data_IF_757412487217
#
_entry.id   IF_757412487217
#
_cell.length_a   1.000
_cell.length_b   1.000
_cell.length_c   1.000
_cell.angle_alpha   90.00
_cell.angle_beta   90.00
_cell.angle_gamma   90.00
#
_symmetry.space_group_name_H-M   'P 1'
#
loop_
_entity.id
_entity.type
_entity.pdbx_description
1 polymer ?
#
# COMPACT_ATOMS: atom_id res chain seq x y z
N UNK A 1 1.36 -24.07 -2.55
CA UNK A 1 0.01 -23.94 -2.11
C UNK A 1 -1.15 -23.20 -2.49
N UNK A 2 -2.21 -23.45 -2.14
CA UNK A 2 -3.62 -22.90 -2.26
C UNK A 2 -4.17 -22.01 -1.56
N UNK A 3 -3.70 -20.51 -1.51
CA UNK A 3 -4.11 -19.34 -0.75
C UNK A 3 -5.61 -19.25 -0.54
N UNK A 4 -6.09 -19.87 -1.65
CA UNK A 4 -7.56 -19.06 -1.91
C UNK A 4 -8.19 -20.17 -0.84
N UNK A 5 -7.75 -21.58 -0.70
CA UNK A 5 -8.07 -22.45 0.12
C UNK A 5 -7.77 -22.40 1.49
N UNK A 6 -7.12 -21.70 2.09
CA UNK A 6 -6.05 -21.62 3.00
C UNK A 6 -7.09 -20.30 3.78
N UNK A 7 -8.02 -19.67 3.03
CA UNK A 7 -8.86 -18.69 3.42
C UNK A 7 -10.13 -19.50 4.18
N UNK A 8 -10.48 -20.49 3.67
CA UNK A 8 -11.79 -21.78 4.03
C UNK A 8 -11.03 -22.47 4.82
N UNK A 9 -9.95 -23.08 5.30
CA UNK A 9 -9.47 -23.72 6.13
C UNK A 9 -9.10 -23.29 7.84
N UNK A 10 -9.04 -21.77 7.67
CA UNK A 10 -8.75 -20.84 8.80
C UNK A 10 -9.17 -19.12 8.16
N UNK A 11 -10.17 -18.68 8.92
CA UNK A 11 -10.47 -17.43 9.25
C UNK A 11 -9.51 -16.23 8.74
N UNK A 12 -8.59 -15.79 8.06
CA UNK A 12 -7.39 -14.76 7.98
C UNK A 12 -7.85 -13.68 9.30
N UNK A 13 -9.30 -13.68 9.68
CA UNK A 13 -9.57 -12.66 10.45
C UNK A 13 -9.24 -11.01 10.17
N UNK A 14 -9.43 -11.07 9.08
CA UNK A 14 -9.37 -8.98 7.96
C UNK A 14 -10.45 -9.41 7.36
N UNK A 15 -10.79 -7.72 7.45
CA UNK A 15 -12.01 -7.38 6.45
C UNK A 15 -12.63 -8.09 5.07
N UNK A 16 -13.16 -8.30 4.04
CA UNK A 16 -13.90 -9.11 2.89
C UNK A 16 -12.81 -8.31 2.22
N UNK A 17 -12.88 -7.35 2.02
CA UNK A 17 -12.41 -6.26 1.27
C UNK A 17 -10.60 -6.04 1.58
N UNK A 18 -9.97 -6.18 2.42
CA UNK A 18 -8.56 -6.75 2.74
C UNK A 18 -8.70 -8.14 2.03
N UNK A 19 -8.79 -8.66 1.86
CA UNK A 19 -9.08 -10.15 1.59
C UNK A 19 -7.67 -10.53 0.02
N UNK A 20 -7.82 -9.26 -0.59
CA UNK A 20 -7.55 -8.88 -1.83
C UNK A 20 -5.87 -9.69 -1.83
N UNK A 21 -5.17 -9.62 -0.97
CA UNK A 21 -3.74 -9.67 -0.81
C UNK A 21 -3.79 -11.32 -0.68
N UNK A 22 -5.08 -11.80 0.29
CA UNK A 22 -4.30 -13.31 0.32
C UNK A 22 -5.50 -14.53 -0.37
N UNK A 23 -4.71 -13.90 -1.68
CA UNK A 23 -5.14 -14.78 -2.80
C UNK A 23 -3.91 -15.37 -3.40
N UNK A 24 -3.96 -16.43 -4.22
CA UNK A 24 -3.15 -17.08 -5.35
C UNK A 24 -2.78 -16.35 -5.90
N UNK A 25 -3.32 -15.06 -6.54
CA UNK A 25 -2.95 -14.20 -7.60
C UNK A 25 -1.57 -13.32 -7.05
N UNK A 26 -1.76 -13.45 -5.72
CA UNK A 26 -0.75 -12.27 -5.22
C UNK A 26 0.57 -13.01 -4.39
N UNK A 27 0.15 -14.70 -3.79
CA UNK A 27 0.88 -15.15 -3.23
C UNK A 27 1.71 -15.74 -3.80
N UNK A 28 0.89 -16.56 -4.93
CA UNK A 28 2.16 -17.51 -5.69
C UNK A 28 2.63 -16.47 -7.02
N UNK A 29 4.13 -15.68 -6.30
CA UNK A 29 5.28 -15.71 -7.06
C UNK A 29 6.29 -16.45 -7.42
N UNK A 30 6.90 -16.52 -8.14
CA UNK A 30 8.02 -17.22 -8.84
C UNK A 30 8.92 -17.82 -7.63
N UNK A 31 9.44 -16.52 -6.78
CA UNK A 31 10.54 -16.95 -5.65
C UNK A 31 10.19 -17.09 -4.21
N UNK A 32 9.09 -17.20 -4.01
CA UNK A 32 8.66 -16.71 -2.47
C UNK A 32 7.39 -17.95 -2.08
N UNK A 33 7.43 -19.30 -2.73
CA UNK A 33 6.72 -20.40 -1.80
C UNK A 33 6.78 -20.49 -0.59
N UNK A 34 6.38 -21.04 0.48
CA UNK A 34 6.94 -22.27 1.16
C UNK A 34 6.59 -23.12 0.87
N UNK A 35 7.69 -24.03 1.30
CA UNK A 35 8.34 -25.16 1.40
C UNK A 35 8.38 -25.88 2.29
N UNK A 36 8.73 -26.86 2.81
CA UNK A 36 8.65 -27.63 3.96
C UNK A 36 8.53 -27.88 5.11
N UNK A 37 6.83 -27.30 5.04
CA UNK A 37 5.81 -27.14 6.13
C UNK A 37 6.10 -28.42 6.99
N UNK A 38 6.25 -28.40 8.43
CA UNK A 38 6.10 -29.54 9.03
C UNK A 38 5.89 -29.24 10.58
N UNK A 39 4.75 -29.88 11.12
CA UNK A 39 4.92 -29.98 12.59
C UNK A 39 5.82 -30.34 13.66
N UNK A 40 6.47 -29.06 14.67
CA UNK A 40 7.55 -30.01 15.32
C UNK A 40 6.72 -30.32 16.87
N UNK A 41 5.90 -29.98 17.31
CA UNK A 41 5.08 -30.57 17.96
C UNK A 41 3.49 -29.51 18.18
N UNK A 42 3.01 -30.45 19.52
CA UNK A 42 1.64 -29.29 19.73
C UNK A 42 1.44 -30.09 21.53
N UNK A 43 1.15 -28.45 21.73
CA UNK A 43 1.01 -28.51 23.42
C UNK A 43 -0.52 -28.47 23.14
N UNK A 44 -1.38 -29.22 24.33
CA UNK A 44 -2.94 -28.80 24.85
C UNK A 44 -2.60 -28.38 26.09
N UNK A 45 -3.75 -27.38 26.55
CA UNK A 45 -3.73 -26.66 27.84
C UNK A 45 -4.99 -25.98 27.96
N UNK A 46 -5.86 -25.75 28.87
CA UNK A 46 -6.99 -25.09 28.99
C UNK A 46 -7.99 -24.51 27.74
N UNK A 47 -7.92 -25.82 27.26
CA UNK A 47 -9.18 -25.49 26.03
C UNK A 47 -8.62 -25.29 24.67
N UNK A 48 -7.40 -24.91 24.92
CA UNK A 48 -6.60 -24.70 23.56
C UNK A 48 -5.41 -25.24 23.50
N UNK A 49 -4.90 -25.33 22.13
CA UNK A 49 -3.85 -26.19 21.72
C UNK A 49 -3.31 -25.35 20.41
N UNK A 50 -1.67 -25.67 20.58
CA UNK A 50 -1.03 -24.93 20.03
C UNK A 50 0.19 -25.81 19.10
N UNK A 51 0.05 -25.52 17.87
CA UNK A 51 1.06 -26.60 17.10
C UNK A 51 1.96 -25.45 16.93
N UNK A 52 3.40 -26.02 17.39
CA UNK A 52 4.99 -25.33 16.44
C UNK A 52 5.23 -26.16 15.63
N UNK A 53 5.47 -25.43 14.44
CA UNK A 53 5.47 -25.18 13.06
C UNK A 53 6.77 -24.78 12.37
N UNK A 54 7.41 -25.05 11.64
CA UNK A 54 8.20 -25.03 11.06
C UNK A 54 8.35 -24.83 8.97
N UNK A 55 8.82 -23.95 8.43
CA UNK A 55 8.70 -23.79 7.35
C UNK A 55 9.76 -23.16 6.97
N UNK A 56 10.16 -23.44 5.46
CA UNK A 56 11.32 -22.73 4.45
C UNK A 56 10.45 -21.84 3.79
N UNK A 57 10.95 -20.70 4.00
CA UNK A 57 10.44 -19.39 3.05
C UNK A 57 12.10 -18.38 2.38
N UNK A 58 12.70 -18.40 1.37
CA UNK A 58 13.57 -17.80 0.54
C UNK A 58 14.60 -18.73 1.05
N UNK A 59 14.75 -19.93 1.11
CA UNK A 59 15.63 -20.46 1.80
C UNK A 59 15.87 -20.62 3.24
N UNK A 60 15.08 -19.48 4.00
CA UNK A 60 15.51 -19.48 5.67
C UNK A 60 14.39 -20.25 5.92
N UNK A 61 14.57 -21.10 7.31
CA UNK A 61 13.87 -21.50 7.98
C UNK A 61 12.79 -20.25 9.02
N UNK A 62 11.48 -20.76 8.66
CA UNK A 62 11.03 -19.77 9.87
C UNK A 62 10.01 -20.95 10.76
N UNK A 63 9.94 -20.21 12.06
CA UNK A 63 9.09 -20.97 13.34
C UNK A 63 8.12 -20.34 13.53
N UNK A 64 7.07 -20.65 13.70
CA UNK A 64 5.71 -20.34 14.02
C UNK A 64 4.84 -21.02 15.39
N UNK A 65 4.03 -20.49 15.65
CA UNK A 65 3.16 -21.07 16.42
C UNK A 65 1.55 -20.67 15.97
N UNK A 66 0.71 -22.22 15.13
CA UNK A 66 -0.53 -21.83 15.44
C UNK A 66 -1.49 -22.69 16.76
N UNK A 67 -2.48 -21.16 17.23
CA UNK A 67 -3.05 -21.44 17.83
C UNK A 67 -4.62 -22.56 17.51
N UNK A 68 -5.31 -23.58 17.79
CA UNK A 68 -6.43 -24.37 17.57
C UNK A 68 -7.18 -24.15 18.55
N UNK A 69 -8.36 -24.47 18.50
CA UNK A 69 -9.30 -25.25 19.09
C UNK A 69 -10.05 -25.84 18.40
N UNK A 70 -11.08 -27.09 19.86
CA UNK A 70 -11.81 -27.77 19.23
C UNK A 70 -12.94 -27.83 19.21
N UNK A 71 -13.47 -27.30 17.98
CA UNK A 71 -14.75 -26.95 17.12
C UNK A 71 -15.59 -28.27 16.79
N UNK A 72 -16.03 -29.30 17.62
CA UNK A 72 -16.76 -30.10 17.38
C UNK A 72 -16.05 -31.25 17.43
N UNK A 73 -17.08 -32.47 16.96
CA UNK A 73 -15.92 -34.09 16.22
C UNK A 73 -16.59 -33.99 14.68
N UNK A 74 -16.33 -34.46 14.19
CA UNK A 74 -16.01 -35.02 12.92
C UNK A 74 -16.31 -36.64 12.87
N UNK A 75 -18.14 -36.85 12.20
CA UNK A 75 -17.99 -38.26 12.18
C UNK A 75 -18.63 -38.91 13.80
N UNK A 76 -18.48 -38.06 14.57
CA UNK A 76 -19.11 -38.49 15.93
C UNK A 76 -17.66 -38.81 16.67
N UNK A 77 -16.89 -39.05 16.11
CA UNK A 77 -15.76 -40.05 17.06
C UNK A 77 -14.32 -39.13 16.64
N UNK A 78 -14.16 -38.41 15.88
CA UNK A 78 -12.60 -37.62 15.52
C UNK A 78 -12.71 -35.86 16.21
N UNK A 79 -12.10 -35.41 17.13
CA UNK A 79 -12.09 -34.06 17.18
C UNK A 79 -11.65 -33.46 15.67
N UNK A 80 -12.86 -32.19 15.57
CA UNK A 80 -12.45 -31.34 14.59
C UNK A 80 -11.76 -30.10 15.79
N UNK A 81 -11.04 -29.92 14.79
CA UNK A 81 -9.75 -28.38 14.75
C UNK A 81 -9.63 -27.11 14.34
N UNK A 82 -9.95 -26.30 14.89
CA UNK A 82 -10.67 -24.97 14.01
C UNK A 82 -8.90 -24.16 14.49
N UNK A 83 -8.33 -23.50 13.74
CA UNK A 83 -7.23 -22.66 13.54
C UNK A 83 -8.03 -21.46 13.99
N UNK A 84 -7.19 -20.68 15.00
CA UNK A 84 -7.84 -19.68 15.50
C UNK A 84 -6.91 -18.26 15.46
N UNK A 85 -5.67 -18.65 15.14
CA UNK A 85 -4.63 -17.71 14.71
C UNK A 85 -4.04 -18.25 13.39
N UNK A 86 -4.63 -17.66 12.61
CA UNK A 86 -3.53 -17.49 10.97
C UNK A 86 -2.74 -16.90 10.51
N UNK A 87 -1.88 -17.39 9.90
CA UNK A 87 -0.22 -17.14 9.39
C UNK A 87 -0.79 -15.87 8.67
N UNK A 88 -1.61 -14.62 8.97
CA UNK A 88 -1.29 -13.64 8.51
C UNK A 88 0.33 -12.28 9.06
N UNK A 89 0.37 -11.96 7.94
CA UNK A 89 1.73 -11.12 8.48
C UNK A 89 0.55 -9.84 7.99
N UNK A 90 1.67 -8.55 8.44
CA UNK A 90 1.52 -7.13 7.89
C UNK A 90 3.06 -6.65 7.57
N UNK A 91 2.51 -5.75 6.11
CA UNK A 91 3.46 -4.79 5.56
C UNK A 91 3.19 -3.24 5.63
N UNK A 92 4.08 -2.56 6.62
CA UNK A 92 3.67 -1.85 6.93
C UNK A 92 4.40 -0.67 5.73
N UNK A 93 3.89 0.07 4.88
CA UNK A 93 4.32 1.09 3.77
C UNK A 93 4.45 2.23 3.98
N UNK A 94 5.01 3.36 3.65
CA UNK A 94 5.03 4.71 3.89
C UNK A 94 5.33 5.27 2.15
N UNK A 95 4.43 5.74 2.26
CA UNK A 95 4.29 6.94 1.01
C UNK A 95 3.58 8.41 1.11
N UNK A 96 4.13 9.19 0.17
CA UNK A 96 3.16 10.75 0.14
C UNK A 96 1.31 10.19 0.35
N UNK A 97 0.79 11.14 0.84
CA UNK A 97 -0.53 11.01 1.73
C UNK A 97 -1.36 10.85 -0.17
N UNK A 98 -0.49 11.45 -1.14
CA UNK A 98 -1.66 11.72 -2.47
C UNK A 98 -1.76 10.62 -3.43
N UNK A 99 -1.10 9.37 -2.54
CA UNK A 99 -0.78 8.39 -3.30
C UNK A 99 -2.09 7.69 -3.00
N UNK A 100 -2.80 7.15 -4.39
CA UNK A 100 -4.03 6.63 -3.89
C UNK A 100 -4.16 4.97 -4.29
N UNK A 101 -2.65 4.59 -4.68
CA UNK A 101 -2.90 3.35 -5.29
C UNK A 101 -1.56 2.72 -5.22
N UNK A 102 -1.03 1.47 -4.46
CA UNK A 102 -0.19 0.46 -4.76
C UNK A 102 -0.55 -0.42 -5.51
N UNK A 103 0.81 -1.06 -5.85
CA UNK A 103 0.92 -2.26 -6.74
C UNK A 103 1.85 -3.46 -6.10
N UNK A 104 1.40 -4.17 -5.89
CA UNK A 104 1.92 -5.66 -4.55
C UNK A 104 1.70 -6.62 -5.70
N UNK A 105 2.77 -7.44 -6.52
CA UNK A 105 3.07 -8.43 -7.24
C UNK A 105 2.16 -8.05 -8.35
N UNK A 106 2.19 -7.10 -9.16
CA UNK A 106 1.47 -6.75 -9.95
C UNK A 106 -0.52 -6.48 -10.16
N UNK A 107 -1.04 -6.60 -8.42
CA UNK A 107 -2.19 -6.52 -8.30
C UNK A 107 -2.37 -5.03 -7.65
N UNK A 108 -3.16 -3.91 -8.22
CA UNK A 108 -3.14 -3.09 -7.47
C UNK A 108 -4.21 -2.92 -6.46
N UNK A 109 -4.22 -2.45 -5.28
CA UNK A 109 -4.26 -1.92 -4.21
C UNK A 109 -4.94 -0.55 -3.29
N UNK A 110 -6.26 -0.12 -2.91
CA UNK A 110 -6.53 1.00 -3.10
C UNK A 110 -6.61 0.52 -1.13
N UNK A 111 -7.19 2.21 -0.70
CA UNK A 111 -7.69 2.11 0.73
C UNK A 111 -8.99 1.31 0.80
N UNK A 112 -9.45 0.90 0.07
CA UNK A 112 -10.69 -0.13 0.28
C UNK A 112 -10.05 -1.61 0.06
N UNK A 113 -8.23 -1.73 -0.18
CA UNK A 113 -8.45 -3.11 0.18
C UNK A 113 -7.10 -3.29 1.31
N UNK A 114 -6.91 -2.31 1.45
CA UNK A 114 -5.87 -2.08 2.79
C UNK A 114 -5.82 -0.84 3.88
N UNK A 115 -5.90 -1.04 4.89
CA UNK A 115 -5.89 0.36 6.01
C UNK A 115 -5.17 1.45 5.64
N UNK A 116 -5.32 2.48 5.27
CA UNK A 116 -4.55 3.61 4.86
C UNK A 116 -4.67 4.55 6.13
N UNK A 117 -3.87 5.24 6.90
CA UNK A 117 -3.51 6.71 7.04
C UNK A 117 -3.65 7.80 6.75
N UNK A 118 -4.39 9.03 6.91
CA UNK A 118 -4.11 10.21 6.66
C UNK A 118 -2.85 10.68 6.33
N UNK A 119 -1.24 10.21 6.74
CA UNK A 119 -0.30 10.56 6.91
C UNK A 119 0.33 9.82 5.20
N UNK A 120 0.05 8.90 5.10
CA UNK A 120 0.32 8.18 3.94
C UNK A 120 0.82 6.69 4.37
N UNK A 121 0.25 6.22 5.49
CA UNK A 121 0.79 4.90 6.39
C UNK A 121 0.02 4.03 5.35
N UNK A 122 -0.17 2.66 5.00
CA UNK A 122 -0.83 1.78 4.38
C UNK A 122 -0.46 0.52 5.25
N UNK A 123 -1.12 -0.18 5.77
CA UNK A 123 -1.22 -1.65 6.18
C UNK A 123 -1.28 -2.66 5.41
N UNK A 124 -0.63 -3.64 4.64
CA UNK A 124 -0.88 -4.68 3.63
C UNK A 124 -0.45 -5.93 4.65
N UNK A 125 -1.88 -6.63 4.54
CA UNK A 125 -2.40 -7.65 4.93
C UNK A 125 -2.42 -9.22 4.37
N UNK A 126 -1.16 -9.96 4.29
CA UNK A 126 -0.58 -10.57 3.42
C UNK A 126 0.03 -12.28 4.08
N UNK A 127 -0.26 -13.14 3.58
CA UNK A 127 0.38 -14.38 3.95
C UNK A 127 2.05 -14.14 3.99
N UNK A 128 2.80 -15.56 4.73
CA UNK A 128 4.43 -15.28 5.12
C UNK A 128 4.48 -15.31 3.17
N UNK A 129 5.74 -14.30 2.69
CA UNK A 129 5.84 -14.63 1.05
C UNK A 129 7.03 -13.72 0.97
N UNK A 130 7.30 -13.40 -0.04
CA UNK A 130 8.02 -12.20 -0.71
C UNK A 130 7.03 -11.17 -1.51
N UNK A 131 7.20 -10.22 -1.75
CA UNK A 131 6.14 -9.21 -2.14
C UNK A 131 7.10 -8.16 -2.68
N UNK A 132 6.85 -7.89 -3.57
CA UNK A 132 7.35 -6.58 -4.75
C UNK A 132 6.17 -5.35 -4.85
N UNK A 133 6.71 -4.47 -4.14
CA UNK A 133 5.88 -3.34 -3.93
C UNK A 133 6.25 -2.10 -3.94
N UNK A 134 5.34 -1.13 -4.98
CA UNK A 134 5.43 -0.20 -5.55
C UNK A 134 4.13 0.66 -5.79
N UNK A 135 4.47 2.14 -5.55
CA UNK A 135 3.27 2.54 -6.01
C UNK A 135 2.59 2.70 -7.65
N UNK A 136 1.34 2.49 -7.50
CA UNK A 136 0.70 2.17 -9.24
C UNK A 136 1.43 3.70 -9.93
N UNK A 137 1.75 3.28 -10.86
CA UNK A 137 2.57 4.14 -11.87
C UNK A 137 1.33 5.14 -12.70
N UNK A 138 1.46 6.31 -12.57
CA UNK A 138 0.36 7.01 -13.39
C UNK A 138 1.12 7.88 -14.76
N UNK A 139 0.53 8.53 -15.35
CA UNK A 139 0.93 9.70 -16.47
C UNK A 139 2.31 10.60 -15.35
N UNK A 140 1.57 10.59 -14.09
CA UNK A 140 2.51 11.95 -13.44
C UNK A 140 3.16 11.41 -12.26
N UNK A 141 3.02 10.39 -12.13
CA UNK A 141 4.22 9.73 -10.80
C UNK A 141 4.55 8.20 -10.83
N UNK A 142 5.85 8.09 -10.29
CA UNK A 142 6.33 6.47 -10.77
C UNK A 142 7.12 6.24 -8.87
N UNK A 143 7.03 5.22 -8.83
CA UNK A 143 8.03 4.80 -8.14
C UNK A 143 8.81 3.38 -8.22
N UNK A 144 10.34 3.16 -7.50
CA UNK A 144 10.85 1.89 -7.80
C UNK A 144 9.99 0.81 -6.88
N UNK A 145 10.49 -0.24 -7.50
CA UNK A 145 9.63 -1.33 -6.99
C UNK A 145 10.83 -1.96 -5.34
N UNK A 146 10.14 -2.25 -4.57
CA UNK A 146 10.77 -2.66 -3.13
C UNK A 146 10.44 -3.82 -3.28
N UNK A 147 11.40 -4.38 -2.90
CA UNK A 147 11.12 -6.15 -2.43
C UNK A 147 10.96 -6.40 -1.08
N UNK A 148 9.91 -7.26 -0.06
CA UNK A 148 9.33 -7.37 0.97
C UNK A 148 9.32 -8.39 1.36
N UNK A 149 10.10 -8.73 2.63
CA UNK A 149 10.33 -10.45 3.26
C UNK A 149 9.66 -10.60 4.11
N UNK A 150 9.07 -11.41 4.58
CA UNK A 150 8.05 -11.61 5.54
C UNK A 150 8.78 -12.20 6.83
N UNK A 151 9.67 -12.87 6.40
CA UNK A 151 11.19 -13.46 7.29
C UNK A 151 11.67 -12.56 7.57
N UNK A 152 12.35 -11.44 7.19
CA UNK A 152 12.79 -10.77 7.44
C UNK A 152 11.75 -9.33 8.79
N UNK A 153 12.51 -9.12 9.95
CA UNK A 153 11.76 -8.43 10.70
C UNK A 153 12.50 -6.94 10.47
N UNK A 154 11.44 -6.36 10.31
CA UNK A 154 11.34 -4.49 10.13
C UNK A 154 9.79 -4.18 11.15
N UNK A 155 10.49 -3.99 12.01
CA UNK A 155 9.62 -2.73 13.21
C UNK A 155 9.30 -1.42 12.27
N UNK A 156 10.05 -0.87 11.14
CA UNK A 156 9.99 0.40 10.52
C UNK A 156 8.93 0.45 9.00
N UNK A 157 8.42 1.34 8.62
CA UNK A 157 7.83 1.27 7.74
C UNK A 157 8.41 1.21 6.78
N UNK A 158 8.19 0.29 5.44
CA UNK A 158 9.55 0.53 4.39
C UNK A 158 8.93 1.75 3.28
N UNK A 159 9.59 2.92 3.34
CA UNK A 159 9.18 3.97 2.67
C UNK A 159 9.61 3.71 1.05
N UNK A 160 8.42 4.01 0.19
CA UNK A 160 8.72 4.40 -1.13
C UNK A 160 9.00 5.42 -1.89
N UNK A 161 9.88 5.51 -2.13
CA UNK A 161 10.44 7.12 -3.02
C UNK A 161 9.77 7.27 -4.30
N UNK A 162 8.64 7.96 -4.54
CA UNK A 162 8.05 8.48 -5.32
C UNK A 162 8.83 9.40 -5.88
N UNK A 163 8.85 9.82 -7.43
CA UNK A 163 9.24 10.44 -8.30
C UNK A 163 7.78 11.14 -9.32
N UNK A 164 8.29 12.29 -9.71
CA UNK A 164 7.33 12.57 -10.76
C UNK A 164 7.96 12.52 -12.28
N UNK A 165 7.30 12.13 -13.21
CA UNK A 165 7.40 12.21 -14.52
C UNK A 165 7.57 13.43 -15.16
N UNK A 166 8.14 13.42 -16.84
CA UNK A 166 8.64 14.50 -17.39
C UNK A 166 7.00 14.96 -17.70
N UNK A 167 5.93 14.03 -17.78
CA UNK A 167 4.97 14.46 -18.63
C UNK A 167 3.95 15.26 -17.57
N UNK A 168 4.06 15.21 -16.13
CA UNK A 168 4.06 16.05 -14.83
C UNK A 168 4.51 18.10 -14.68
N UNK A 169 6.03 17.49 -14.94
CA UNK A 169 6.27 18.59 -14.87
C UNK A 169 6.13 19.75 -16.24
N UNK A 170 5.58 18.96 -17.86
CA UNK A 170 5.34 19.55 -18.81
C UNK A 170 3.53 20.29 -18.78
N UNK A 171 2.98 19.38 -18.20
CA UNK A 171 1.94 19.27 -17.56
C UNK A 171 1.75 21.04 -16.60
N UNK A 172 2.52 20.71 -15.87
CA UNK A 172 2.45 21.47 -14.63
C UNK A 172 3.34 23.18 -15.53
N UNK A 173 4.06 23.00 -16.08
CA UNK A 173 4.56 24.36 -16.58
C UNK A 173 3.21 25.14 -17.34
N UNK A 174 2.63 23.63 -18.53
CA UNK A 174 1.33 24.78 -19.31
C UNK A 174 0.31 24.82 -18.14
N UNK A 175 0.56 24.65 -17.27
CA UNK A 175 -0.55 24.98 -16.45
C UNK A 175 -0.49 26.38 -15.84
N UNK A 176 0.72 26.42 -15.46
CA UNK A 176 1.66 28.14 -14.97
C UNK A 176 1.16 28.86 -16.28
N UNK A 177 1.77 28.52 -17.22
CA UNK A 177 2.02 29.62 -18.01
C UNK A 177 0.14 29.86 -18.38
N UNK A 178 -0.11 29.09 -18.61
CA UNK A 178 -2.05 29.59 -18.95
C UNK A 178 -2.16 30.32 -17.57
N UNK A 179 -2.17 30.31 -16.70
CA UNK A 179 -2.30 30.94 -15.69
C UNK A 179 -1.94 32.17 -15.77
N UNK A 180 -0.84 32.24 -15.89
CA UNK A 180 0.35 33.99 -16.19
C UNK A 180 -0.37 34.33 -17.32
N UNK A 181 -0.63 33.95 -18.32
CA UNK A 181 -1.05 34.77 -19.47
C UNK A 181 -2.46 35.35 -19.44
N UNK A 182 -3.03 34.55 -18.66
CA UNK A 182 -4.65 34.80 -18.66
C UNK A 182 -4.37 36.20 -17.56
N UNK A 183 -3.36 36.07 -16.66
CA UNK A 183 -3.06 36.97 -15.92
C UNK A 183 -2.27 38.49 -16.68
N UNK A 184 -1.83 38.04 -17.49
CA UNK A 184 -0.93 39.54 -18.35
C UNK A 184 -2.30 39.81 -19.16
N UNK A 185 -3.43 39.21 -19.55
CA UNK A 185 -4.23 39.61 -20.33
C UNK A 185 -5.00 40.89 -19.67
N UNK A 186 -5.19 40.99 -18.26
CA UNK A 186 -5.49 41.79 -17.30
C UNK A 186 -5.24 43.41 -17.29
N UNK A 187 -6.27 44.30 -17.07
CA UNK A 187 -5.83 45.88 -17.41
C UNK A 187 -5.81 46.50 -16.29
N UNK A 188 -5.78 45.24 -14.95
CA UNK A 188 -6.25 46.21 -14.09
C UNK A 188 -4.74 46.29 -13.25
N UNK A 189 -4.56 47.14 -11.82
CA UNK A 189 -3.18 47.08 -11.30
C UNK A 189 -2.67 46.06 -10.30
N UNK A 190 -3.92 45.53 -9.84
CA UNK A 190 -3.96 44.36 -9.36
C UNK A 190 -4.85 43.07 -10.09
N UNK A 191 -4.63 42.49 -11.04
CA UNK A 191 -5.11 41.15 -11.17
C UNK A 191 -5.63 40.41 -9.92
N UNK A 192 -7.44 40.31 -10.24
CA UNK A 192 -7.70 38.80 -9.22
C UNK A 192 -7.40 37.66 -9.31
N UNK A 193 -6.91 36.96 -8.20
CA UNK A 193 -5.97 35.73 -7.80
C UNK A 193 -4.85 35.82 -8.76
N UNK A 194 -3.97 36.74 -9.06
CA UNK A 194 -2.80 37.02 -10.05
C UNK A 194 -1.17 36.78 -9.18
N UNK A 195 -0.11 36.29 -9.20
CA UNK A 195 0.68 36.14 -8.35
C UNK A 195 1.47 37.65 -8.22
N UNK A 196 0.82 38.62 -9.52
CA UNK A 196 1.38 39.90 -9.36
C UNK A 196 0.33 41.21 -8.90
N UNK A 197 0.68 42.21 -8.86
CA UNK A 197 0.17 43.46 -8.84
C UNK A 197 0.76 44.47 -8.67
N UNK A 198 0.22 45.68 -8.23
CA UNK A 198 0.82 46.86 -7.99
C UNK A 198 -0.07 47.69 -7.03
N UNK A 199 0.73 48.37 -6.17
CA UNK A 199 0.34 49.27 -5.01
C UNK A 199 -0.19 50.56 -5.57
N UNK A 200 -1.39 50.76 -6.03
CA UNK A 200 -1.35 52.28 -6.33
C UNK A 200 -1.96 53.29 -5.24
N UNK A 201 -1.63 54.43 -5.11
CA UNK A 201 -1.89 55.60 -3.93
C UNK A 201 -3.52 56.38 -4.70
N UNK A 202 -3.59 56.46 -5.77
CA UNK A 202 -4.85 56.55 -5.94
C UNK A 202 -5.24 56.25 -7.41
N UNK A 203 -6.29 55.17 -7.55
CA UNK A 203 -6.88 54.40 -8.21
C UNK A 203 -7.43 54.56 -9.27
N UNK A 204 -7.65 56.14 -8.68
CA UNK A 204 -8.17 57.48 -10.57
C UNK A 204 -7.73 57.61 -11.41
N UNK A 205 -5.93 57.81 -10.92
CA UNK A 205 -4.85 57.86 -12.12
C UNK A 205 -4.23 57.30 -12.69
N UNK A 206 -4.49 55.96 -12.67
CA UNK A 206 -3.94 54.62 -13.03
C UNK A 206 -4.81 54.00 -13.51
N UNK A 207 -4.79 53.31 -14.90
CA UNK A 207 -5.72 52.85 -15.93
C UNK A 207 -4.96 52.22 -17.00
N UNK A 208 -5.49 51.10 -17.57
CA UNK A 208 -5.10 50.46 -18.63
C UNK A 208 -3.63 49.86 -18.48
N UNK A 209 -3.36 49.31 -17.03
CA UNK A 209 -2.08 48.33 -17.06
C UNK A 209 -1.71 47.18 -18.42
N UNK A 210 -0.76 47.37 -18.85
CA UNK A 210 -0.19 46.19 -19.79
C UNK A 210 0.63 45.50 -18.58
N UNK A 211 0.31 43.95 -18.85
CA UNK A 211 1.69 43.08 -18.19
C UNK A 211 2.36 42.14 -19.14
N UNK A 212 3.34 42.05 -18.65
CA UNK A 212 4.49 41.23 -19.90
C UNK A 212 4.64 40.65 -18.58
N UNK A 213 4.93 39.29 -19.48
CA UNK A 213 5.59 37.94 -18.77
C UNK A 213 6.51 37.63 -19.11
N UNK A 214 8.34 37.47 -18.31
CA UNK A 214 9.09 36.89 -19.23
C UNK A 214 9.52 35.84 -18.67
N UNK A 215 9.48 34.59 -19.24
CA UNK A 215 10.32 33.12 -18.64
C UNK A 215 11.88 33.03 -18.85
N UNK A 216 12.36 32.93 -18.57
CA UNK A 216 13.72 32.90 -18.37
C UNK A 216 14.12 31.36 -18.30
#
# INVERSE_FOLDING_TARGET
GDYDKANDIADPQVGKNQRKLLSNSVAKTDNATISNAHVNGVKSGNGTTTASISYSLNGETVDEELTMRRSGNKFLIFPNWQITTPLIKSINVSVPSSVESLTVNKVAVTAKNAEKTDSGEWQLRVYPGTYNISVTSTDYIVSETVVFRTNEDSDSPTTLKVTTTSKFKDALSTAVNNALDKCAESTDYAPENCPFGFRVWDEDNYRNFAWSISIY
#
